data_IF_591517343064
#
_entry.id   IF_591517343064
#
_cell.length_a   1.000
_cell.length_b   1.000
_cell.length_c   1.000
_cell.angle_alpha   90.00
_cell.angle_beta   90.00
_cell.angle_gamma   90.00
#
_symmetry.space_group_name_H-M   'P 1'
#
loop_
_entity.id
_entity.type
_entity.pdbx_description
1 polymer ?
#
# COMPACT_ATOMS: atom_id res chain seq x y z
N UNK A 1 -49.63 56.05 14.34
CA UNK A 1 -48.76 55.26 14.89
C UNK A 1 -48.91 54.23 14.65
N UNK A 2 -48.81 53.51 13.67
CA UNK A 2 -47.83 51.94 14.19
C UNK A 2 -47.96 51.07 12.69
N UNK A 3 -46.50 50.99 12.66
CA UNK A 3 -46.51 50.43 10.90
C UNK A 3 -46.19 48.91 11.56
N UNK A 4 -46.93 48.06 10.39
CA UNK A 4 -46.35 46.61 11.01
C UNK A 4 -45.30 46.37 10.05
N UNK A 5 -44.22 45.16 10.24
CA UNK A 5 -42.89 45.36 9.13
C UNK A 5 -43.27 44.00 8.53
N UNK A 6 -42.97 44.11 7.12
CA UNK A 6 -42.87 43.62 6.22
C UNK A 6 -42.18 42.61 6.62
N UNK A 7 -42.31 41.09 6.20
CA UNK A 7 -41.34 39.76 6.29
C UNK A 7 -41.15 39.52 4.63
N UNK A 8 -39.30 39.58 4.44
CA UNK A 8 -38.71 39.46 3.35
C UNK A 8 -38.34 38.48 3.20
N UNK A 9 -39.24 37.60 2.37
CA UNK A 9 -38.67 36.61 1.93
C UNK A 9 -37.56 35.78 0.85
N UNK A 10 -36.55 35.15 1.61
CA UNK A 10 -34.93 34.99 1.67
C UNK A 10 -35.07 33.71 0.02
N UNK A 11 -34.96 33.95 -0.96
CA UNK A 11 -34.66 33.16 -1.98
C UNK A 11 -33.27 32.24 -2.02
N UNK A 12 -33.93 30.41 -1.37
CA UNK A 12 -32.66 29.48 -0.92
C UNK A 12 -32.35 29.12 -2.75
N UNK A 13 -31.42 29.32 -3.02
CA UNK A 13 -30.40 28.50 -4.63
C UNK A 13 -29.69 27.23 -3.97
N UNK A 14 -30.84 26.20 -4.17
CA UNK A 14 -29.53 25.09 -4.38
C UNK A 14 -28.64 24.88 -5.65
N UNK A 15 -26.95 24.50 -4.96
CA UNK A 15 -26.23 23.97 -5.72
C UNK A 15 -26.42 22.96 -6.34
N UNK A 16 -25.93 22.58 -8.01
CA UNK A 16 -26.19 21.31 -8.33
C UNK A 16 -25.23 20.34 -7.81
N UNK A 17 -25.93 19.07 -7.89
CA UNK A 17 -25.67 17.75 -7.28
C UNK A 17 -24.69 17.37 -8.40
N UNK A 18 -23.36 17.26 -8.23
CA UNK A 18 -22.98 16.24 -9.18
C UNK A 18 -23.22 15.00 -8.95
N UNK A 19 -23.39 13.89 -10.24
CA UNK A 19 -24.04 12.40 -9.83
C UNK A 19 -22.72 12.16 -10.44
N UNK A 20 -22.57 11.27 -9.72
CA UNK A 20 -21.50 10.01 -10.10
C UNK A 20 -22.22 8.86 -10.47
N UNK A 21 -21.79 8.54 -11.42
CA UNK A 21 -22.03 7.02 -12.21
C UNK A 21 -21.18 5.75 -11.72
N UNK A 22 -22.02 5.53 -10.22
CA UNK A 22 -21.49 4.05 -9.74
C UNK A 22 -22.01 2.83 -10.67
N UNK A 23 -20.96 2.85 -11.80
CA UNK A 23 -21.27 1.20 -12.23
C UNK A 23 -20.97 0.17 -11.73
N UNK A 24 -21.93 -0.26 -10.79
CA UNK A 24 -21.67 -1.43 -10.32
C UNK A 24 -22.26 -2.64 -11.36
N UNK A 25 -20.78 -3.65 -11.70
CA UNK A 25 -21.07 -4.68 -12.28
C UNK A 25 -20.98 -5.67 -11.37
N UNK A 26 -21.79 -6.52 -10.50
CA UNK A 26 -21.68 -7.78 -10.07
C UNK A 26 -21.89 -8.64 -11.27
N UNK A 27 -20.80 -9.44 -11.30
CA UNK A 27 -20.62 -10.67 -11.83
C UNK A 27 -20.51 -12.10 -10.58
N UNK A 28 -20.66 -12.81 -10.31
CA UNK A 28 -20.69 -14.26 -9.34
C UNK A 28 -19.37 -14.93 -9.81
N UNK A 29 -18.80 -15.63 -9.06
CA UNK A 29 -17.99 -16.71 -8.85
C UNK A 29 -17.30 -17.37 -9.82
N UNK A 30 -16.37 -16.58 -9.88
CA UNK A 30 -14.63 -17.80 -10.18
C UNK A 30 -13.69 -17.43 -9.53
N UNK A 31 -12.78 -18.08 -8.72
CA UNK A 31 -11.48 -17.88 -7.72
C UNK A 31 -10.56 -18.04 -9.16
N UNK A 32 -10.08 -17.08 -9.73
CA UNK A 32 -9.18 -16.81 -10.51
C UNK A 32 -7.98 -15.87 -10.23
N UNK A 33 -7.21 -16.03 -9.94
CA UNK A 33 -5.93 -14.81 -10.07
C UNK A 33 -5.78 -14.53 -11.34
N UNK A 34 -5.73 -13.25 -11.37
CA UNK A 34 -5.91 -12.81 -13.16
C UNK A 34 -4.24 -13.02 -13.52
N UNK A 35 -3.97 -13.98 -14.39
CA UNK A 35 -2.54 -14.41 -15.08
C UNK A 35 -2.58 -12.76 -16.24
N UNK A 36 -1.56 -12.41 -15.78
CA UNK A 36 -1.07 -11.24 -16.69
C UNK A 36 -0.87 -11.29 -18.27
N UNK A 37 -1.93 -11.04 -18.88
CA UNK A 37 -1.74 -10.25 -20.02
C UNK A 37 -1.12 -9.13 -20.40
N UNK A 38 0.49 -9.53 -20.36
CA UNK A 38 1.06 -8.27 -20.76
C UNK A 38 0.97 -8.17 -22.39
N UNK A 39 0.41 -6.95 -22.95
CA UNK A 39 0.42 -6.92 -24.18
C UNK A 39 1.80 -6.20 -24.67
N UNK A 40 2.28 -7.78 -25.55
CA UNK A 40 3.72 -7.58 -26.41
C UNK A 40 3.27 -6.70 -28.07
N UNK A 41 4.10 -5.50 -27.53
CA UNK A 41 3.70 -4.38 -28.87
C UNK A 41 5.22 -5.35 -29.74
N UNK A 42 4.38 -5.67 -31.12
CA UNK A 42 5.29 -6.09 -32.09
C UNK A 42 6.39 -5.24 -32.60
N UNK A 43 7.26 -5.93 -32.26
CA UNK A 43 8.61 -5.47 -33.35
C UNK A 43 9.62 -6.66 -33.86
N UNK A 44 9.25 -7.01 -35.14
CA UNK A 44 9.86 -7.65 -36.05
C UNK A 44 11.21 -7.39 -36.25
N UNK A 45 12.12 -8.09 -35.80
CA UNK A 45 13.48 -8.41 -36.35
C UNK A 45 13.83 -10.09 -36.27
N UNK A 46 14.50 -9.75 -38.04
CA UNK A 46 14.40 -11.15 -38.56
C UNK A 46 16.60 -11.55 -37.87
N UNK A 47 16.58 -12.47 -37.60
CA UNK A 47 17.64 -13.38 -38.32
C UNK A 47 19.03 -13.13 -38.08
N UNK A 48 19.81 -14.45 -37.52
CA UNK A 48 20.90 -14.67 -38.10
C UNK A 48 22.11 -15.07 -37.03
N UNK A 49 22.58 -16.02 -37.03
CA UNK A 49 23.65 -16.55 -35.83
C UNK A 49 24.66 -16.46 -36.52
N UNK A 50 25.91 -16.20 -35.97
CA UNK A 50 26.67 -17.38 -36.39
C UNK A 50 28.30 -17.09 -35.18
N UNK A 51 28.95 -18.69 -35.30
CA UNK A 51 30.26 -18.89 -34.38
C UNK A 51 31.31 -18.53 -34.90
N UNK A 52 32.55 -18.18 -33.85
CA UNK A 52 33.82 -18.10 -34.44
C UNK A 52 34.80 -18.40 -33.21
N UNK A 53 35.44 -19.67 -33.19
CA UNK A 53 36.52 -19.75 -32.39
C UNK A 53 37.92 -18.85 -32.77
N UNK A 54 38.68 -18.73 -32.02
CA UNK A 54 39.92 -19.14 -32.52
C UNK A 54 41.24 -18.10 -31.90
N UNK A 55 42.24 -19.13 -31.14
CA UNK A 55 43.52 -18.57 -30.15
C UNK A 55 44.73 -17.97 -31.05
N UNK A 56 45.69 -17.88 -29.70
CA UNK A 56 46.67 -17.77 -29.90
C UNK A 56 47.30 -16.16 -29.50
N UNK A 57 48.53 -16.23 -28.91
CA UNK A 57 49.68 -16.51 -27.95
C UNK A 57 50.42 -15.85 -27.55
N UNK A 58 51.57 -16.48 -26.87
CA UNK A 58 52.50 -16.45 -26.07
C UNK A 58 52.87 -14.88 -25.17
N UNK A 59 53.55 -14.79 -24.26
CA UNK A 59 53.74 -14.07 -23.03
C UNK A 59 55.96 -14.18 -23.42
N UNK A 60 56.74 -13.67 -22.82
CA UNK A 60 56.80 -12.61 -21.74
C UNK A 60 58.11 -11.18 -21.84
N UNK A 61 58.90 -10.70 -21.10
CA UNK A 61 58.01 -9.82 -20.33
C UNK A 61 59.33 -8.54 -20.20
N UNK A 62 59.18 -7.86 -19.01
CA UNK A 62 59.31 -6.58 -18.04
C UNK A 62 58.20 -5.51 -17.46
N UNK A 63 58.76 -5.76 -16.74
CA UNK A 63 58.34 -4.16 -15.66
C UNK A 63 58.70 -3.72 -16.12
N UNK A 64 57.02 -2.19 -15.74
CA UNK A 64 57.08 -0.78 -15.74
C UNK A 64 55.52 -0.24 -14.98
N UNK A 65 56.15 0.14 -13.21
CA UNK A 65 55.02 0.85 -13.14
C UNK A 65 54.75 2.24 -13.54
N UNK A 66 53.38 2.35 -13.88
CA UNK A 66 52.72 3.69 -14.09
C UNK A 66 51.18 3.40 -13.39
N UNK A 67 51.12 4.61 -12.67
CA UNK A 67 50.29 5.07 -11.88
C UNK A 67 49.04 4.72 -12.46
N UNK A 68 47.72 3.79 -12.67
CA UNK A 68 46.74 4.00 -13.10
C UNK A 68 45.83 4.80 -12.69
N UNK A 69 45.33 6.15 -12.66
CA UNK A 69 44.29 6.90 -12.33
C UNK A 69 42.93 6.09 -12.41
N UNK A 70 42.45 5.18 -11.85
CA UNK A 70 41.38 4.86 -11.42
C UNK A 70 40.30 5.67 -11.35
N UNK A 71 39.56 6.01 -12.66
CA UNK A 71 38.73 6.59 -12.95
C UNK A 71 37.33 5.39 -12.93
N UNK A 72 37.35 5.59 -11.74
CA UNK A 72 35.87 4.89 -11.29
C UNK A 72 34.93 5.49 -11.85
N UNK A 73 34.46 4.94 -13.16
CA UNK A 73 33.03 4.87 -13.74
C UNK A 73 32.07 4.27 -12.15
N UNK A 74 31.43 5.06 -11.66
CA UNK A 74 30.52 5.30 -10.49
C UNK A 74 29.49 4.10 -11.35
N UNK A 75 29.09 3.29 -12.36
CA UNK A 75 28.29 2.35 -12.29
C UNK A 75 27.68 2.17 -10.92
N UNK A 76 26.16 2.70 -10.57
CA UNK A 76 25.39 2.36 -9.42
C UNK A 76 25.33 1.24 -9.74
N UNK A 77 25.64 0.53 -8.42
CA UNK A 77 25.39 -0.95 -8.01
C UNK A 77 23.85 -0.87 -7.68
N UNK A 78 23.30 -1.76 -8.18
CA UNK A 78 22.14 -1.95 -8.07
C UNK A 78 21.19 -1.68 -7.29
N UNK A 79 20.51 -0.64 -6.67
CA UNK A 79 19.58 -0.67 -5.48
C UNK A 79 18.48 -1.50 -5.25
N UNK A 80 18.79 -2.57 -4.22
CA UNK A 80 17.72 -3.70 -4.10
C UNK A 80 17.00 -3.29 -2.73
N UNK A 81 15.73 -2.23 -3.28
CA UNK A 81 14.50 -2.07 -2.56
C UNK A 81 14.35 -2.69 -1.35
N UNK A 82 14.56 -2.26 0.14
CA UNK A 82 14.23 -2.47 1.37
C UNK A 82 12.74 -2.54 1.62
N UNK A 83 11.29 -3.24 1.43
CA UNK A 83 10.26 -2.31 1.94
C UNK A 83 10.83 -3.24 3.18
N UNK A 84 10.67 -2.12 4.60
CA UNK A 84 10.55 -2.28 5.67
C UNK A 84 9.51 -1.31 6.31
N UNK A 85 8.92 -1.63 6.71
CA UNK A 85 7.26 -1.56 7.57
C UNK A 85 7.24 -1.31 9.14
N UNK A 86 6.34 -0.63 9.89
CA UNK A 86 6.20 -1.17 10.95
C UNK A 86 4.83 -1.83 11.05
N UNK A 87 5.08 -3.16 12.15
CA UNK A 87 3.81 -3.66 12.51
C UNK A 87 3.54 -3.44 13.86
N UNK A 88 2.25 -3.29 14.37
CA UNK A 88 1.83 -3.14 15.68
C UNK A 88 1.11 -4.32 15.88
N UNK A 89 1.69 -5.13 16.88
CA UNK A 89 0.51 -5.82 17.78
C UNK A 89 -0.43 -5.55 18.76
N UNK A 90 -1.62 -6.12 18.94
CA UNK A 90 -2.95 -5.16 19.99
C UNK A 90 -2.86 -6.77 20.38
N UNK A 91 -3.90 -6.62 21.54
CA UNK A 91 -3.96 -7.51 22.42
C UNK A 91 -5.62 -7.37 22.14
N UNK A 92 -6.11 -8.47 21.80
CA UNK A 92 -7.73 -8.71 21.53
C UNK A 92 -8.60 -8.08 22.67
N UNK A 93 -9.72 -7.79 22.60
CA UNK A 93 -10.94 -7.25 23.32
C UNK A 93 -10.91 -7.43 24.37
N UNK A 94 -11.49 -8.97 24.29
CA UNK A 94 -11.74 -9.80 25.62
C UNK A 94 -10.78 -10.18 26.63
N UNK A 95 -9.38 -9.53 26.19
CA UNK A 95 -8.22 -9.82 27.33
C UNK A 95 -8.10 -9.08 28.48
N UNK A 96 -7.06 -9.02 29.34
CA UNK A 96 -6.34 -8.45 30.01
C UNK A 96 -5.79 -7.35 28.94
N UNK A 97 -5.98 -5.80 29.03
CA UNK A 97 -4.99 -4.76 28.19
C UNK A 97 -5.42 -4.90 26.89
N UNK A 98 -6.73 -5.56 26.44
CA UNK A 98 -7.29 -5.25 25.25
C UNK A 98 -7.73 -4.33 24.44
N UNK A 99 -7.46 -4.23 23.34
CA UNK A 99 -7.81 -2.82 22.09
C UNK A 99 -9.45 -3.07 21.79
N UNK A 100 -10.10 -2.30 21.73
CA UNK A 100 -11.83 -2.76 21.82
C UNK A 100 -12.07 -2.59 20.26
N UNK A 101 -10.78 -2.48 19.31
CA UNK A 101 -11.14 -2.61 17.91
C UNK A 101 -10.37 -3.95 17.23
N UNK A 102 -10.24 -4.88 18.22
CA UNK A 102 -9.53 -5.71 17.70
C UNK A 102 -10.22 -7.18 18.16
N UNK A 103 -10.26 -8.21 17.11
CA UNK A 103 -10.98 -9.36 17.67
C UNK A 103 -12.76 -9.36 17.84
N UNK A 104 -13.37 -8.18 17.59
CA UNK A 104 -14.12 -7.97 18.05
C UNK A 104 -15.60 -7.71 17.03
N UNK A 105 -14.87 -7.29 15.83
CA UNK A 105 -16.19 -7.20 14.79
C UNK A 105 -16.22 -7.98 13.57
N UNK A 106 -17.45 -7.96 13.16
CA UNK A 106 -17.48 -8.44 11.83
C UNK A 106 -18.54 -8.21 10.44
N UNK A 107 -18.04 -8.67 9.63
CA UNK A 107 -19.05 -7.93 8.56
C UNK A 107 -18.20 -8.24 7.23
N UNK A 108 -18.97 -7.30 6.36
CA UNK A 108 -18.32 -6.69 4.82
C UNK A 108 -17.86 -6.10 4.56
N UNK A 109 -17.20 -5.38 4.95
CA UNK A 109 -16.63 -4.28 4.77
C UNK A 109 -17.31 -2.94 5.21
N UNK A 110 -16.86 -1.19 5.31
CA UNK A 110 -17.08 -0.40 5.10
C UNK A 110 -16.42 0.48 4.78
N UNK A 111 -16.45 1.80 3.75
CA UNK A 111 -15.79 2.29 3.69
C UNK A 111 -15.89 3.82 4.08
N UNK A 112 -15.38 4.71 4.10
CA UNK A 112 -14.84 6.12 4.33
C UNK A 112 -14.54 5.68 5.82
N UNK A 113 -14.28 5.17 6.45
CA UNK A 113 -13.79 5.13 7.98
C UNK A 113 -12.57 6.12 7.90
N UNK A 114 -11.73 5.97 7.21
CA UNK A 114 -10.87 7.03 7.34
C UNK A 114 -11.02 8.66 6.32
N UNK A 115 -10.65 9.66 6.56
CA UNK A 115 -10.65 10.50 5.33
C UNK A 115 -9.77 10.59 4.32
N UNK A 116 -10.17 11.16 3.39
CA UNK A 116 -9.48 11.43 2.23
C UNK A 116 -8.25 11.98 1.86
N UNK A 117 -7.75 12.41 2.82
CA UNK A 117 -6.51 13.24 2.92
C UNK A 117 -5.09 12.36 4.18
N UNK A 118 -4.13 12.14 4.28
CA UNK A 118 -3.44 11.88 5.08
C UNK A 118 -3.41 13.02 6.19
N UNK A 119 -3.02 12.79 7.24
CA UNK A 119 -2.67 13.81 8.35
C UNK A 119 -1.67 14.46 8.30
N UNK A 120 -1.16 16.05 8.75
CA UNK A 120 0.11 16.43 8.39
C UNK A 120 1.28 15.18 9.19
N UNK A 121 1.03 14.14 10.13
CA UNK A 121 1.71 13.36 10.43
C UNK A 121 1.88 11.73 9.63
N UNK A 122 1.41 12.23 8.04
CA UNK A 122 1.26 11.10 7.46
C UNK A 122 0.42 9.79 7.69
N UNK A 123 -0.38 9.98 8.79
CA UNK A 123 -1.23 8.83 9.50
C UNK A 123 -2.77 8.57 8.61
N UNK A 124 -3.25 8.32 8.70
CA UNK A 124 -5.05 8.20 8.36
C UNK A 124 -5.34 8.76 9.19
N UNK A 125 -6.16 9.82 9.05
CA UNK A 125 -7.50 10.60 9.96
C UNK A 125 -8.47 10.00 9.96
N UNK A 126 -9.55 9.27 10.82
CA UNK A 126 -10.64 9.58 11.54
C UNK A 126 -11.70 10.06 10.47
N UNK A 127 -12.92 9.66 9.73
CA UNK A 127 -13.59 10.62 9.28
C UNK A 127 -15.05 10.76 10.13
N UNK A 128 -15.12 9.89 11.09
CA UNK A 128 -16.79 10.29 11.57
C UNK A 128 -16.25 10.72 13.37
N UNK A 129 -17.34 11.50 14.16
CA UNK A 129 -17.43 12.07 15.29
C UNK A 129 -17.49 10.72 16.11
N UNK A 130 -17.80 9.68 16.03
CA UNK A 130 -17.90 8.60 16.87
C UNK A 130 -17.94 7.11 16.35
N UNK A 131 -18.41 6.49 17.06
CA UNK A 131 -17.90 4.73 16.67
C UNK A 131 -19.17 4.38 15.11
N UNK A 132 -18.15 3.91 14.37
CA UNK A 132 -19.12 2.98 13.54
C UNK A 132 -19.40 1.69 13.39
N UNK A 133 -20.08 0.59 12.78
CA UNK A 133 -20.54 -0.26 12.60
C UNK A 133 -18.40 -1.45 12.69
N UNK A 134 -17.32 -0.74 12.69
CA UNK A 134 -16.65 -1.36 12.77
C UNK A 134 -15.63 -1.16 13.50
N UNK A 135 -15.86 0.45 14.24
CA UNK A 135 -14.96 0.53 14.83
C UNK A 135 -15.54 1.92 16.38
N UNK A 136 -14.54 1.80 17.22
CA UNK A 136 -15.42 2.15 18.59
C UNK A 136 -15.52 3.33 18.80
N UNK A 137 -14.53 4.03 18.17
CA UNK A 137 -14.20 5.61 18.20
C UNK A 137 -13.00 6.16 17.76
N UNK A 138 -13.12 7.68 17.21
CA UNK A 138 -12.14 8.23 16.68
C UNK A 138 -10.34 7.89 17.91
N UNK A 139 -11.09 8.22 19.41
CA UNK A 139 -9.76 8.04 20.19
C UNK A 139 -9.39 6.79 20.42
N UNK A 140 -9.56 5.27 20.09
CA UNK A 140 -9.24 4.45 19.69
C UNK A 140 -8.63 3.90 18.32
N UNK A 141 -8.97 4.37 17.00
CA UNK A 141 -8.60 4.52 15.98
C UNK A 141 -7.13 5.22 15.87
N UNK A 142 -6.96 6.45 16.39
CA UNK A 142 -5.63 7.07 16.85
C UNK A 142 -5.14 6.45 17.34
N UNK A 143 -5.34 5.24 18.13
CA UNK A 143 -3.77 4.07 18.22
C UNK A 143 -3.27 3.04 17.36
N UNK A 144 -4.11 2.95 16.14
CA UNK A 144 -3.73 2.14 15.26
C UNK A 144 -2.45 2.01 14.53
N UNK A 145 -2.04 3.10 14.18
CA UNK A 145 -0.44 3.32 13.32
C UNK A 145 -0.01 4.51 14.51
N UNK A 146 0.00 4.33 15.54
CA UNK A 146 0.99 4.64 16.61
C UNK A 146 1.49 4.62 17.65
N UNK A 147 2.55 4.03 18.06
CA UNK A 147 3.32 3.39 19.11
C UNK A 147 3.02 4.22 20.40
N UNK A 148 2.08 3.31 20.99
CA UNK A 148 1.34 3.83 22.32
C UNK A 148 1.61 2.59 23.49
N UNK A 149 2.65 3.22 24.77
CA UNK A 149 2.79 2.24 25.41
C UNK A 149 1.87 1.38 26.23
N UNK A 150 2.14 0.08 26.42
CA UNK A 150 0.66 -0.50 26.76
C UNK A 150 -0.34 -0.88 25.97
N UNK A 151 -0.61 -0.53 24.96
CA UNK A 151 -1.48 -0.36 24.11
C UNK A 151 -1.16 -1.23 22.73
N UNK A 152 -0.21 -0.68 22.24
CA UNK A 152 0.73 -1.88 20.89
C UNK A 152 2.11 -2.28 21.29
N UNK A 153 2.78 -3.14 20.82
CA UNK A 153 4.34 -3.44 20.66
C UNK A 153 4.59 -3.22 19.11
N UNK A 154 5.37 -2.52 19.19
CA UNK A 154 5.98 -1.87 18.03
C UNK A 154 7.26 -2.90 16.91
N UNK A 155 6.80 -3.41 15.89
CA UNK A 155 7.93 -4.52 15.61
C UNK A 155 8.18 -4.45 13.95
N UNK A 156 9.45 -3.97 14.01
CA UNK A 156 9.79 -3.81 12.08
C UNK A 156 9.65 -5.00 11.44
N UNK A 157 9.45 -4.90 10.49
CA UNK A 157 9.23 -6.25 9.20
C UNK A 157 9.61 -5.91 7.66
N UNK A 158 10.44 -6.41 7.27
CA UNK A 158 10.75 -6.48 6.19
C UNK A 158 9.74 -7.08 4.92
N UNK A 159 9.28 -6.89 4.22
CA UNK A 159 8.14 -7.39 3.09
C UNK A 159 9.33 -8.26 2.25
N UNK A 160 9.28 -9.64 2.31
CA UNK A 160 10.10 -10.59 1.46
C UNK A 160 9.63 -10.74 0.24
N UNK A 161 10.01 -9.71 -0.75
CA UNK A 161 9.86 -9.56 -2.05
C UNK A 161 9.99 -10.29 -2.48
N UNK A 162 9.28 -11.30 -3.35
CA UNK A 162 10.04 -12.28 -4.69
C UNK A 162 9.99 -11.35 -5.85
N UNK A 163 11.31 -10.81 -6.16
CA UNK A 163 11.92 -10.29 -7.28
C UNK A 163 11.80 -10.99 -8.41
N UNK A 164 11.07 -10.81 -9.66
CA UNK A 164 11.17 -11.38 -10.77
C UNK A 164 11.37 -10.24 -12.24
N UNK A 165 12.79 -9.93 -12.59
CA UNK A 165 13.33 -9.72 -13.89
C UNK A 165 13.21 -8.35 -13.86
N UNK A 166 13.80 -7.42 -12.50
CA UNK A 166 14.28 -5.80 -12.46
C UNK A 166 13.01 -4.48 -12.78
N UNK A 167 11.99 -5.23 -12.79
CA UNK A 167 10.57 -4.72 -13.37
C UNK A 167 9.91 -4.68 -12.79
N UNK A 168 9.47 -5.85 -12.40
CA UNK A 168 7.93 -6.54 -11.83
C UNK A 168 8.06 -7.14 -10.27
N UNK A 169 7.82 -6.42 -9.32
CA UNK A 169 7.55 -7.40 -7.70
C UNK A 169 5.90 -7.12 -7.49
N UNK A 170 5.97 -8.17 -6.98
CA UNK A 170 4.87 -8.84 -6.67
C UNK A 170 4.92 -9.43 -5.44
N UNK A 171 4.12 -8.56 -4.03
CA UNK A 171 4.14 -10.02 -3.16
C UNK A 171 2.39 -9.89 -2.75
N UNK A 172 2.09 -11.25 -2.57
CA UNK A 172 0.79 -11.60 -2.71
C UNK A 172 1.60 -12.58 -0.90
N UNK A 173 0.37 -13.32 -0.45
CA UNK A 173 0.92 -13.75 0.37
C UNK A 173 -0.82 -13.81 1.26
N UNK A 174 -1.55 -15.19 1.18
CA UNK A 174 -2.78 -15.56 1.24
C UNK A 174 -2.68 -16.01 3.27
N UNK A 175 -1.24 -16.18 3.67
CA UNK A 175 -1.01 -16.29 4.84
C UNK A 175 0.16 -15.32 5.41
N UNK A 176 -0.23 -13.61 5.51
CA UNK A 176 0.06 -12.91 5.88
C UNK A 176 0.33 -12.65 7.43
N UNK A 177 1.30 -13.40 8.09
CA UNK A 177 1.12 -13.35 9.78
C UNK A 177 2.73 -12.91 10.21
N UNK A 178 3.58 -12.11 9.88
CA UNK A 178 4.58 -10.83 10.16
C UNK A 178 5.33 -11.44 11.61
N UNK A 179 4.33 -10.99 12.63
CA UNK A 179 4.59 -11.21 13.92
C UNK A 179 3.94 -12.45 14.85
N UNK A 180 3.67 -13.30 14.04
CA UNK A 180 3.40 -14.42 14.37
C UNK A 180 4.58 -15.08 15.86
N UNK A 181 4.46 -15.24 17.01
CA UNK A 181 5.10 -15.94 18.11
C UNK A 181 6.04 -14.82 18.66
N UNK A 182 5.55 -13.31 18.09
CA UNK A 182 6.25 -11.99 18.54
C UNK A 182 5.48 -11.15 19.54
N UNK A 183 5.87 -10.28 19.87
CA UNK A 183 5.09 -9.31 20.94
C UNK A 183 4.27 -9.71 22.00
N UNK A 184 3.11 -10.12 21.98
CA UNK A 184 2.34 -10.42 22.66
C UNK A 184 1.33 -12.09 22.57
N UNK A 185 2.34 -12.46 21.13
CA UNK A 185 2.34 -13.69 20.89
C UNK A 185 0.76 -13.72 20.37
N UNK A 186 0.39 -15.10 19.68
CA UNK A 186 -0.79 -15.42 19.12
C UNK A 186 -2.03 -15.75 20.22
N UNK A 187 -1.89 -15.47 21.42
CA UNK A 187 -2.89 -15.13 22.18
C UNK A 187 -3.89 -15.77 22.53
N UNK A 188 -3.35 -17.20 22.49
CA UNK A 188 -3.90 -18.57 22.38
C UNK A 188 -4.52 -19.18 20.93
N UNK A 189 -4.27 -18.20 19.78
CA UNK A 189 -4.80 -18.92 18.75
C UNK A 189 -3.70 -19.37 18.02
N UNK A 190 -3.83 -20.03 16.68
CA UNK A 190 -2.74 -20.53 15.79
C UNK A 190 -2.06 -19.65 15.15
N UNK A 191 -2.96 -18.29 14.76
CA UNK A 191 -1.84 -16.95 14.22
C UNK A 191 -2.02 -15.74 14.85
N UNK A 192 -1.37 -15.17 14.99
CA UNK A 192 -1.55 -13.60 15.07
C UNK A 192 -2.22 -12.99 14.26
N UNK A 193 -3.80 -12.18 14.94
CA UNK A 193 -4.40 -12.06 14.09
C UNK A 193 -4.80 -10.36 14.69
N UNK A 194 -4.29 -10.23 15.61
CA UNK A 194 -4.46 -8.93 15.89
C UNK A 194 -3.22 -7.38 15.59
N UNK A 195 -3.27 -7.16 14.42
CA UNK A 195 -1.78 -6.25 14.36
C UNK A 195 -2.19 -5.17 13.41
N UNK A 196 -1.59 -4.05 12.92
CA UNK A 196 -1.54 -2.73 12.04
C UNK A 196 0.10 -3.20 11.21
N UNK A 197 -0.39 -3.11 10.38
CA UNK A 197 0.97 -3.05 9.22
C UNK A 197 0.94 -1.56 8.20
N UNK A 198 2.17 -0.64 8.46
CA UNK A 198 1.89 0.98 7.89
C UNK A 198 3.64 0.58 7.43
N UNK A 199 3.40 1.33 5.87
CA UNK A 199 4.54 1.20 5.07
C UNK A 199 4.52 2.32 4.55
N UNK A 200 5.88 3.37 4.23
CA UNK A 200 5.88 4.08 3.33
C UNK A 200 6.58 4.24 2.21
N UNK A 201 6.66 4.23 0.89
CA UNK A 201 7.32 4.51 -0.38
C UNK A 201 7.24 5.40 -0.72
N UNK A 202 7.96 5.64 -1.74
CA UNK A 202 8.61 6.28 -3.36
C UNK A 202 8.11 5.63 -4.22
N UNK A 203 7.48 6.43 -5.93
CA UNK A 203 7.37 5.74 -6.48
C UNK A 203 7.37 6.77 -7.93
N UNK A 204 8.24 6.49 -9.00
CA UNK A 204 8.43 7.54 -10.02
C UNK A 204 6.92 7.15 -10.81
N UNK A 205 6.02 8.10 -11.63
CA UNK A 205 4.98 7.99 -11.91
C UNK A 205 5.57 8.10 -13.59
N UNK A 206 5.67 6.66 -14.52
CA UNK A 206 5.80 6.34 -15.56
C UNK A 206 4.96 6.56 -16.88
N UNK A 207 3.67 6.34 -15.99
CA UNK A 207 2.50 6.42 -17.30
C UNK A 207 2.25 4.64 -17.41
N UNK A 208 1.31 4.41 -17.62
CA UNK A 208 0.60 3.05 -17.99
C UNK A 208 1.00 2.08 -17.01
N UNK A 209 1.28 2.55 -15.69
CA UNK A 209 1.84 1.86 -14.89
C UNK A 209 -0.07 1.59 -13.90
N UNK A 210 -0.32 -0.07 -14.24
CA UNK A 210 -1.78 -0.47 -12.71
C UNK A 210 -1.61 -0.73 -11.26
N UNK A 211 -2.02 -0.41 -10.70
CA UNK A 211 -1.65 -0.78 -9.37
C UNK A 211 -2.80 -1.78 -8.67
N UNK A 212 -2.49 -2.93 -7.98
CA UNK A 212 -3.09 -3.97 -7.62
C UNK A 212 -2.83 -3.82 -6.34
N UNK A 213 -3.68 -3.74 -5.10
CA UNK A 213 -3.54 -3.69 -3.60
C UNK A 213 -4.68 -4.83 -2.76
N UNK A 214 -4.33 -5.27 -2.21
CA UNK A 214 -6.09 -6.55 -1.41
C UNK A 214 -5.18 -7.22 0.04
N UNK A 215 -6.55 -7.77 0.19
CA UNK A 215 -6.34 -8.14 1.88
C UNK A 215 -7.33 -8.26 2.14
N UNK A 216 -7.78 -8.85 3.67
CA UNK A 216 -8.94 -8.70 4.42
C UNK A 216 -8.90 -7.93 5.30
N UNK A 217 -9.62 -7.68 6.05
CA UNK A 217 -10.15 -6.53 6.80
C UNK A 217 -9.70 -5.14 6.25
N UNK A 218 -9.06 -4.30 7.24
CA UNK A 218 -8.88 -2.76 6.80
C UNK A 218 -7.53 -2.97 5.85
N UNK A 219 -7.83 -2.04 4.47
CA UNK A 219 -6.96 -1.54 3.63
C UNK A 219 -7.18 -0.05 3.12
N UNK A 220 -6.31 0.67 3.56
CA UNK A 220 -6.19 2.18 2.98
C UNK A 220 -4.92 2.28 2.13
N UNK A 221 -4.71 2.63 0.84
CA UNK A 221 -3.79 3.26 -0.47
C UNK A 221 -3.78 4.65 -0.13
N UNK A 222 -2.50 5.41 0.21
CA UNK A 222 -2.81 6.65 -0.68
C UNK A 222 -1.46 7.24 -1.43
N UNK A 223 -1.94 8.09 -2.25
CA UNK A 223 -0.93 8.44 -3.10
C UNK A 223 -1.15 9.62 -2.99
N UNK A 224 0.43 10.68 -2.90
CA UNK A 224 0.44 11.92 -3.35
C UNK A 224 -0.35 12.46 -1.83
N UNK A 225 -0.89 11.89 -0.68
CA UNK A 225 -1.50 11.74 0.13
C UNK A 225 -2.78 12.06 0.00
N UNK A 226 -3.01 11.47 -1.00
CA UNK A 226 -4.60 11.46 -1.29
C UNK A 226 -5.35 9.85 -1.38
N UNK A 227 -6.55 9.52 -0.49
CA UNK A 227 -7.20 8.02 -0.45
C UNK A 227 -6.96 7.71 -2.14
N UNK A 228 -6.58 6.59 -2.61
CA UNK A 228 -6.94 6.42 -3.96
C UNK A 228 -7.41 4.78 -3.77
N UNK A 229 -7.38 4.18 -2.22
CA UNK A 229 -7.94 2.85 -2.46
C UNK A 229 -8.54 2.84 -0.48
N UNK A 230 -9.96 2.41 -0.69
CA UNK A 230 -10.55 2.38 0.50
C UNK A 230 -11.02 0.93 0.53
N UNK A 231 -10.70 -0.16 1.02
CA UNK A 231 -11.00 -1.49 1.53
C UNK A 231 -11.38 -1.69 2.98
N UNK A 232 -11.68 -0.23 3.65
CA UNK A 232 -12.20 -0.26 5.59
C UNK A 232 -13.13 -1.42 5.59
N UNK A 233 -12.90 -1.84 7.31
CA UNK A 233 -13.52 -2.45 7.68
C UNK A 233 -13.80 -3.91 8.10
N UNK A 234 -13.92 -4.72 8.56
CA UNK A 234 -14.04 -6.52 8.92
C UNK A 234 -14.51 -6.98 7.48
N UNK A 235 -13.31 -7.81 7.01
CA UNK A 235 -14.03 -8.07 5.60
C UNK A 235 -13.42 -9.77 4.92
N UNK A 236 -13.91 -10.56 4.28
CA UNK A 236 -12.79 -11.54 3.44
C UNK A 236 -12.39 -10.66 2.80
N UNK A 237 -11.12 -11.92 2.49
CA UNK A 237 -10.28 -11.42 1.16
C UNK A 237 -11.08 -10.09 0.06
N UNK A 238 -10.41 -9.09 -0.21
CA UNK A 238 -11.16 -8.21 -1.46
C UNK A 238 -9.41 -7.51 -2.03
N UNK A 239 -9.86 -6.83 -3.34
CA UNK A 239 -8.80 -6.58 -3.98
C UNK A 239 -9.45 -5.42 -4.85
N UNK A 240 -8.92 -4.21 -5.03
CA UNK A 240 -8.83 -3.78 -6.24
C UNK A 240 -7.46 -3.38 -7.18
N UNK A 241 -7.79 -2.93 -8.74
CA UNK A 241 -6.67 -2.32 -9.24
C UNK A 241 -6.58 -0.91 -9.52
N UNK A 242 -6.07 0.39 -9.54
CA UNK A 242 -5.98 1.42 -9.70
C UNK A 242 -5.49 1.74 -11.01
N UNK A 243 -5.93 1.71 -12.48
CA UNK A 243 -5.44 2.76 -13.44
C UNK A 243 -4.96 4.02 -12.88
N UNK A 244 -3.78 4.16 -12.82
CA UNK A 244 -2.95 6.00 -12.74
C UNK A 244 -3.51 6.55 -13.70
N UNK A 245 -2.92 6.14 -14.89
CA UNK A 245 -3.25 7.29 -15.91
C UNK A 245 -4.85 7.80 -15.87
N UNK A 246 -5.82 6.75 -15.50
CA UNK A 246 -7.34 7.58 -15.42
C UNK A 246 -7.14 8.59 -13.71
N UNK A 247 -6.42 8.50 -12.89
CA UNK A 247 -6.18 9.51 -12.00
C UNK A 247 -5.25 10.47 -11.85
N UNK A 248 -4.32 10.73 -12.58
CA UNK A 248 -3.24 11.21 -13.15
C UNK A 248 -3.69 13.00 -12.85
N UNK A 249 -4.86 13.60 -13.45
CA UNK A 249 -4.94 14.42 -13.25
C UNK A 249 -5.30 15.07 -11.86
N UNK A 250 -6.11 14.04 -11.49
CA UNK A 250 -6.73 14.54 -10.02
C UNK A 250 -6.03 14.34 -8.70
N UNK A 251 -4.78 13.41 -8.71
CA UNK A 251 -3.86 13.48 -7.60
C UNK A 251 -2.65 14.02 -8.17
N UNK A 252 -2.42 15.09 -9.52
CA UNK A 252 -1.21 15.91 -9.91
C UNK A 252 -0.29 14.72 -9.86
N UNK A 253 -0.23 14.13 -10.63
CA UNK A 253 0.72 12.96 -11.34
C UNK A 253 1.06 13.37 -12.94
N UNK A 254 2.84 13.90 -12.43
CA UNK A 254 3.27 14.34 -13.62
C UNK A 254 4.14 12.72 -14.31
N UNK A 255 4.63 12.70 -15.60
CA UNK A 255 5.53 11.92 -16.15
C UNK A 255 6.92 11.80 -15.27
N UNK A 256 7.68 10.96 -14.70
CA UNK A 256 8.66 11.21 -14.39
C UNK A 256 9.16 12.21 -13.30
N UNK A 257 7.91 12.38 -12.68
CA UNK A 257 8.48 12.57 -10.95
C UNK A 257 7.86 11.52 -9.95
N UNK A 258 8.10 11.77 -9.10
CA UNK A 258 8.06 10.88 -8.10
C UNK A 258 7.09 11.33 -6.54
N UNK A 259 6.59 10.32 -6.13
CA UNK A 259 5.10 10.39 -5.41
C UNK A 259 5.54 9.89 -4.46
N UNK A 260 5.17 9.93 -3.48
CA UNK A 260 4.97 9.05 -1.78
C UNK A 260 3.65 8.42 -2.08
N UNK A 261 3.47 7.26 -1.65
CA UNK A 261 2.49 5.91 -1.98
C UNK A 261 2.86 5.36 -0.20
N UNK A 262 1.52 5.74 0.87
CA UNK A 262 1.42 5.04 2.28
C UNK A 262 0.42 3.90 2.29
N UNK A 263 0.65 3.15 2.26
CA UNK A 263 -0.39 1.56 2.68
C UNK A 263 -0.37 1.47 4.26
N UNK A 264 -1.67 1.21 4.41
CA UNK A 264 -2.32 1.16 6.14
C UNK A 264 -3.08 -0.26 5.89
N UNK A 265 -2.98 -1.10 6.42
CA UNK A 265 -3.26 -2.21 6.81
C UNK A 265 -3.61 -2.53 8.33
N UNK A 266 -4.60 -3.01 8.64
CA UNK A 266 -4.98 -4.13 10.22
C UNK A 266 -5.37 -5.03 9.92
N UNK A 267 -5.24 -6.03 10.28
CA UNK A 267 -5.71 -7.64 10.86
C UNK A 267 -6.08 -7.86 11.74
N UNK A 268 -7.30 -7.96 11.99
CA UNK A 268 -8.34 -7.97 13.29
C UNK A 268 -9.21 -8.85 13.81
N UNK A 269 -9.42 -9.45 13.24
CA UNK A 269 -10.31 -10.91 12.91
C UNK A 269 -9.68 -12.46 12.86
N UNK A 270 -9.73 -13.08 13.12
CA UNK A 270 -9.15 -14.64 13.01
C UNK A 270 -10.10 -15.16 11.90
N UNK A 271 -9.47 -15.69 11.14
CA UNK A 271 -10.27 -16.92 10.12
C UNK A 271 -9.26 -16.53 8.44
N UNK A 272 -8.73 -15.84 8.48
CA UNK A 272 -7.08 -15.71 7.59
C UNK A 272 -6.59 -14.37 7.74
N UNK A 273 -5.14 -14.35 7.18
CA UNK A 273 -4.88 -12.74 7.02
C UNK A 273 -4.36 -12.73 5.77
N UNK A 274 -4.47 -12.35 4.71
CA UNK A 274 -3.99 -11.76 3.38
C UNK A 274 -3.64 -10.35 2.71
N UNK A 275 -2.13 -9.91 2.45
CA UNK A 275 -1.72 -9.16 1.87
C UNK A 275 -1.23 -9.53 0.54
N UNK A 276 -1.71 -8.10 -0.14
CA UNK A 276 -1.32 -8.03 -1.89
C UNK A 276 -0.89 -6.54 -2.08
N UNK A 277 0.56 -6.67 -2.39
CA UNK A 277 0.87 -5.40 -3.15
C UNK A 277 1.54 -5.74 -4.64
N UNK A 278 1.00 -5.03 -5.52
CA UNK A 278 1.60 -5.45 -7.46
C UNK A 278 2.24 -4.31 -7.81
N UNK A 279 3.04 -4.96 -8.85
CA UNK A 279 2.81 -3.59 -9.75
C UNK A 279 3.46 -2.43 -9.00
N UNK A 280 4.56 -2.06 -8.81
CA UNK A 280 5.47 -1.00 -8.50
C UNK A 280 6.72 -1.35 -8.62
N UNK A 281 7.31 -0.27 -9.80
CA UNK A 281 8.99 0.30 -9.46
C UNK A 281 9.49 1.19 -8.84
N UNK A 282 9.39 0.81 -6.73
CA UNK A 282 9.65 2.29 -6.48
C UNK A 282 10.81 2.34 -6.99
N UNK A 283 11.43 3.63 -6.12
CA UNK A 283 12.96 4.35 -6.19
C UNK A 283 12.91 4.27 -5.34
N UNK A 284 12.91 4.35 -3.79
CA UNK A 284 13.39 4.80 -2.77
C UNK A 284 14.49 2.81 -2.27
N UNK A 285 15.57 2.73 -1.96
CA UNK A 285 17.01 2.18 -1.67
C UNK A 285 16.19 1.97 -0.18
N UNK A 286 16.09 2.70 0.52
CA UNK A 286 15.97 2.62 1.96
C UNK A 286 14.50 2.64 2.58
N UNK A 287 14.29 1.68 3.92
CA UNK A 287 12.85 2.15 4.33
C UNK A 287 12.70 3.69 4.82
N UNK A 288 11.39 4.31 4.38
CA UNK A 288 10.43 5.31 5.11
C UNK A 288 9.78 4.76 6.39
N UNK A 289 10.54 5.17 7.68
CA UNK A 289 9.57 5.18 8.71
C UNK A 289 9.18 6.02 9.61
N UNK A 290 8.10 6.61 10.65
CA UNK A 290 7.78 7.93 10.44
C UNK A 290 7.07 7.15 11.99
#
# INVERSE_FOLDING_TARGET
MNMAPQTASFFQGSPPALAVLLSALALAGCTAIPEFIGRTSDASGTGGGSSGTGLGGDLPPAGGSTQDASSSSGGQAGCAPRLEGVVRDFKAHGTPGGHPDFERFEGVGLTGIVERVLGPDQKPVYAHEGATEFTVGPEYFDQWFRDVPGVNDAIRFTVPLNVSDDVFRLFTSREFFPIDGKGWGNQGRDHNYGFTFELHMSFRYRGGDDFTFGGDDDIWVFINNQLVMDLGGVHGQMFDTLDLDAMADELGLEVGKEYPLDIFFAERRSGGSSFMISTLKYTNCEPIIL
#
